data_IF_240235316427
#
_entry.id   IF_240235316427
#
_cell.length_a   1.000
_cell.length_b   1.000
_cell.length_c   1.000
_cell.angle_alpha   90.00
_cell.angle_beta   90.00
_cell.angle_gamma   90.00
#
_symmetry.space_group_name_H-M   'P 1'
#
loop_
_entity.id
_entity.type
_entity.pdbx_description
1 polymer ?
#
# COMPACT_ATOMS: atom_id res chain seq x y z
N UNK A 1 -6.96 -13.84 69.93
CA UNK A 1 -6.32 -14.30 68.34
C UNK A 1 -6.98 -14.03 67.22
N UNK A 2 -8.53 -13.50 67.34
CA UNK A 2 -8.95 -13.25 66.23
C UNK A 2 -9.11 -11.98 65.30
N UNK A 3 -8.47 -10.88 65.47
CA UNK A 3 -8.11 -9.57 65.21
C UNK A 3 -6.41 -9.88 64.07
N UNK A 4 -5.60 -10.82 64.76
CA UNK A 4 -4.31 -10.71 64.02
C UNK A 4 -4.92 -11.87 62.93
N UNK A 5 -6.04 -12.95 62.56
CA UNK A 5 -6.22 -13.63 61.33
C UNK A 5 -6.84 -12.55 60.46
N UNK A 6 -7.99 -11.53 60.88
CA UNK A 6 -8.56 -10.70 60.49
C UNK A 6 -7.56 -9.66 59.62
N UNK A 7 -6.63 -9.35 59.98
CA UNK A 7 -5.37 -8.21 59.07
C UNK A 7 -4.43 -8.80 58.20
N UNK A 8 -4.45 -9.98 58.74
CA UNK A 8 -3.75 -11.19 57.54
C UNK A 8 -4.09 -11.40 56.34
N UNK A 9 -5.68 -11.77 56.91
CA UNK A 9 -6.55 -11.89 55.54
C UNK A 9 -6.95 -11.06 54.65
N UNK A 10 -6.91 -9.64 55.23
CA UNK A 10 -7.08 -8.22 54.56
C UNK A 10 -6.16 -8.32 53.30
N UNK A 11 -5.29 -8.07 53.80
CA UNK A 11 -3.46 -8.11 53.11
C UNK A 11 -3.03 -9.17 52.24
N UNK A 12 -3.87 -10.24 52.41
CA UNK A 12 -3.76 -11.63 51.03
C UNK A 12 -4.53 -11.01 50.13
N UNK A 13 -5.51 -10.75 50.44
CA UNK A 13 -7.08 -10.44 49.58
C UNK A 13 -6.64 -9.50 48.79
N UNK A 14 -6.07 -8.64 49.37
CA UNK A 14 -5.15 -6.63 48.91
C UNK A 14 -4.15 -7.68 47.56
N UNK A 15 -3.56 -8.25 47.88
CA UNK A 15 -2.19 -8.44 47.58
C UNK A 15 -2.81 -9.21 46.12
N UNK A 16 -3.77 -9.85 46.41
CA UNK A 16 -4.43 -11.00 45.21
C UNK A 16 -5.40 -10.12 44.09
N UNK A 17 -5.44 -9.25 44.19
CA UNK A 17 -6.74 -8.13 43.78
C UNK A 17 -5.39 -7.34 42.58
N UNK A 18 -4.56 -6.94 43.34
CA UNK A 18 -3.14 -5.97 43.21
C UNK A 18 -2.62 -6.62 41.99
N UNK A 19 -2.54 -7.74 42.02
CA UNK A 19 -1.92 -9.00 41.15
C UNK A 19 -2.61 -9.34 39.75
N UNK A 20 -4.10 -9.21 39.90
CA UNK A 20 -5.08 -9.76 38.91
C UNK A 20 -4.93 -8.04 37.77
N UNK A 21 -5.20 -7.31 38.44
CA UNK A 21 -5.34 -5.69 38.11
C UNK A 21 -3.88 -5.05 37.28
N UNK A 22 -2.58 -5.38 37.84
CA UNK A 22 -1.13 -5.14 37.02
C UNK A 22 -1.23 -6.67 35.61
N UNK A 23 -1.61 -7.66 35.84
CA UNK A 23 -1.94 -8.63 34.95
C UNK A 23 -3.07 -8.00 34.10
N UNK A 24 -4.07 -7.21 34.39
CA UNK A 24 -4.93 -6.72 33.18
C UNK A 24 -3.74 -5.50 32.37
N UNK A 25 -3.76 -5.03 33.41
CA UNK A 25 -3.15 -3.63 32.64
C UNK A 25 -1.68 -3.52 31.90
N UNK A 26 -0.98 -4.76 31.97
CA UNK A 26 -0.04 -5.59 31.10
C UNK A 26 -0.30 -5.84 29.88
N UNK A 27 -1.49 -6.95 30.01
CA UNK A 27 -2.63 -7.26 28.72
C UNK A 27 -2.33 -6.58 28.02
N UNK A 28 -3.38 -5.24 28.08
CA UNK A 28 -3.57 -3.84 27.89
C UNK A 28 -2.39 -3.15 27.07
N UNK A 29 -1.45 -3.14 27.63
CA UNK A 29 -0.28 -2.54 27.02
C UNK A 29 0.54 -3.35 25.93
N UNK A 30 0.53 -5.04 26.12
CA UNK A 30 0.75 -5.75 24.99
C UNK A 30 -0.05 -5.91 23.94
N UNK A 31 -1.66 -5.43 24.23
CA UNK A 31 -2.55 -5.70 22.95
C UNK A 31 -2.45 -4.32 22.28
N UNK A 32 -2.08 -3.19 22.90
CA UNK A 32 -2.01 -1.75 22.16
C UNK A 32 -0.38 -1.76 21.26
N UNK A 33 0.28 -2.04 22.50
CA UNK A 33 1.87 -2.74 21.26
C UNK A 33 1.52 -3.60 19.98
N UNK A 34 0.82 -4.82 20.35
CA UNK A 34 0.71 -5.72 18.94
C UNK A 34 -0.24 -5.14 18.00
N UNK A 35 -0.94 -3.94 18.27
CA UNK A 35 -2.13 -3.50 17.32
C UNK A 35 -1.28 -2.31 16.77
N UNK A 36 -0.65 -1.80 17.42
CA UNK A 36 0.39 -0.65 17.00
C UNK A 36 1.31 -1.38 15.51
N UNK A 37 1.74 -2.74 15.95
CA UNK A 37 2.74 -3.19 15.15
C UNK A 37 1.93 -3.85 13.71
N UNK A 38 0.90 -4.30 13.93
CA UNK A 38 0.00 -4.88 12.97
C UNK A 38 -0.21 -3.49 12.38
N UNK A 39 -0.80 -2.44 12.62
CA UNK A 39 -0.76 -1.27 11.89
C UNK A 39 0.21 -0.52 10.95
N UNK A 40 1.25 -0.82 11.80
CA UNK A 40 2.88 -0.66 11.19
C UNK A 40 3.35 -1.70 9.85
N UNK A 41 2.83 -3.14 9.99
CA UNK A 41 2.70 -3.89 8.88
C UNK A 41 1.88 -3.15 7.54
N UNK A 42 0.92 -3.43 8.05
CA UNK A 42 -0.45 -2.75 7.18
C UNK A 42 0.09 -1.48 6.19
N UNK A 43 0.93 -0.25 7.18
CA UNK A 43 0.62 0.92 6.44
C UNK A 43 2.23 0.27 5.75
N UNK A 44 3.55 -0.23 5.94
CA UNK A 44 4.26 -0.67 5.34
C UNK A 44 3.81 -1.14 4.34
N UNK A 45 3.11 -2.55 4.27
CA UNK A 45 2.75 -3.20 3.00
C UNK A 45 1.71 -2.34 1.69
N UNK A 46 1.48 -1.60 2.64
CA UNK A 46 0.80 -0.30 1.87
C UNK A 46 1.44 0.46 1.01
N UNK A 47 2.52 0.99 1.67
CA UNK A 47 3.44 2.21 1.22
C UNK A 47 5.04 1.61 1.27
N UNK A 48 5.05 -0.04 1.45
CA UNK A 48 6.29 -0.13 0.75
C UNK A 48 5.88 0.14 -0.33
N UNK A 49 7.55 0.56 -1.39
CA UNK A 49 7.26 0.45 -2.66
C UNK A 49 7.18 -1.01 -3.07
N UNK A 50 6.99 -1.87 -4.32
CA UNK A 50 6.66 -3.02 -4.43
C UNK A 50 8.50 -3.26 -4.66
N UNK A 51 9.08 -4.15 -3.85
CA UNK A 51 10.71 -4.56 -4.52
C UNK A 51 10.81 -4.64 -5.91
N UNK A 52 11.08 -3.74 -6.66
CA UNK A 52 11.00 -3.76 -8.28
C UNK A 52 11.45 -5.27 -8.90
N UNK A 53 10.76 -5.93 -9.35
CA UNK A 53 11.02 -7.05 -9.84
C UNK A 53 11.62 -6.57 -11.04
N UNK A 54 13.31 -6.43 -10.87
CA UNK A 54 14.18 -6.77 -11.31
C UNK A 54 13.83 -7.21 -12.52
N UNK A 55 12.99 -7.26 -13.75
CA UNK A 55 13.18 -7.68 -14.67
C UNK A 55 14.00 -6.89 -15.45
N UNK A 56 15.62 -7.43 -15.09
CA UNK A 56 16.52 -6.78 -15.96
C UNK A 56 15.82 -8.00 -17.59
N UNK A 57 15.54 -6.80 -18.18
CA UNK A 57 15.14 -6.87 -19.64
C UNK A 57 15.77 -5.31 -20.05
N UNK A 58 17.43 -5.76 -20.66
CA UNK A 58 17.76 -4.96 -21.87
C UNK A 58 16.71 -4.68 -23.14
N UNK A 59 15.46 -4.50 -22.62
CA UNK A 59 14.42 -4.52 -23.90
C UNK A 59 14.55 -2.64 -24.53
N UNK A 60 15.12 -2.07 -25.30
CA UNK A 60 14.93 -0.62 -25.66
C UNK A 60 13.68 -0.30 -25.09
N UNK A 61 13.42 0.48 -24.28
CA UNK A 61 12.71 1.30 -24.07
C UNK A 61 11.43 1.58 -24.60
N UNK A 62 11.91 1.99 -26.23
CA UNK A 62 11.10 1.86 -27.21
C UNK A 62 10.45 0.78 -27.64
N UNK A 63 11.01 -0.48 -27.39
CA UNK A 63 10.23 -1.35 -28.08
C UNK A 63 9.10 -1.81 -26.93
N UNK A 64 9.15 -1.61 -25.59
CA UNK A 64 8.24 -1.94 -24.75
C UNK A 64 7.14 -1.05 -24.64
N UNK A 65 6.97 0.49 -25.49
CA UNK A 65 6.62 1.58 -25.28
C UNK A 65 5.59 0.93 -26.51
N UNK A 66 6.04 0.19 -27.70
CA UNK A 66 5.60 0.09 -28.62
C UNK A 66 4.22 -1.42 -28.65
N UNK A 67 4.86 -2.30 -27.01
CA UNK A 67 3.95 -3.30 -27.00
C UNK A 67 2.90 -2.75 -25.64
N UNK A 68 2.47 -1.75 -25.71
CA UNK A 68 1.50 -1.35 -24.61
C UNK A 68 0.29 -2.02 -25.12
N UNK A 69 -0.50 -3.04 -24.23
CA UNK A 69 -1.96 -3.62 -24.44
C UNK A 69 -3.08 -3.72 -23.88
N UNK A 70 -3.95 -3.42 -23.91
CA UNK A 70 -5.57 -3.03 -24.21
C UNK A 70 -5.51 -3.88 -22.19
N UNK A 71 -5.65 -4.79 -21.62
CA UNK A 71 -5.06 -5.42 -20.84
C UNK A 71 -4.44 -5.12 -19.49
N UNK A 72 -3.10 -4.18 -20.00
CA UNK A 72 -2.25 -3.57 -18.82
C UNK A 72 -3.09 -2.82 -18.13
N UNK A 73 -2.46 -2.75 -17.15
CA UNK A 73 -3.16 -1.59 -15.67
C UNK A 73 -2.20 -0.45 -15.58
N UNK A 74 -2.22 0.59 -15.19
CA UNK A 74 -1.96 2.00 -14.53
C UNK A 74 -1.20 1.40 -13.79
N UNK A 75 -0.88 0.81 -12.59
CA UNK A 75 -0.10 0.56 -12.09
C UNK A 75 1.32 -0.77 -12.60
N UNK A 76 0.66 -1.40 -13.52
CA UNK A 76 1.98 -2.44 -14.36
C UNK A 76 2.64 -1.39 -15.34
N UNK A 77 1.79 -0.23 -16.03
CA UNK A 77 2.35 0.25 -16.76
C UNK A 77 3.83 1.27 -16.00
N UNK A 78 2.97 1.72 -14.99
CA UNK A 78 3.60 2.57 -13.49
C UNK A 78 4.95 1.48 -13.00
N UNK A 79 5.33 0.34 -12.71
CA UNK A 79 6.02 -0.60 -12.53
C UNK A 79 7.30 -0.85 -13.80
N UNK A 80 6.52 -0.98 -14.75
CA UNK A 80 7.87 -1.27 -16.17
C UNK A 80 8.14 -0.25 -16.81
N UNK A 81 7.83 0.77 -16.35
CA UNK A 81 8.61 2.11 -16.60
C UNK A 81 9.38 2.76 -15.65
N UNK A 82 9.19 2.17 -14.67
CA UNK A 82 9.59 3.13 -13.11
C UNK A 82 8.96 4.51 -13.14
N UNK A 83 7.32 4.61 -12.87
CA UNK A 83 6.94 6.32 -13.42
C UNK A 83 6.83 6.24 -11.92
N UNK A 84 6.81 7.69 -11.51
CA UNK A 84 5.67 8.29 -10.40
C UNK A 84 3.81 7.18 -10.19
N UNK A 85 3.49 7.17 -9.21
CA UNK A 85 2.35 6.45 -8.95
C UNK A 85 1.48 7.47 -9.36
N UNK A 86 1.13 8.58 -9.17
CA UNK A 86 0.41 9.62 -9.55
C UNK A 86 1.15 10.40 -11.09
N UNK A 87 1.91 9.84 -11.89
CA UNK A 87 2.24 10.84 -12.97
C UNK A 87 1.29 10.30 -13.93
N UNK A 88 0.73 9.22 -14.37
CA UNK A 88 0.02 9.25 -15.49
C UNK A 88 -1.37 9.83 -15.13
N UNK A 89 -2.23 9.49 -13.97
CA UNK A 89 -3.23 10.41 -13.35
C UNK A 89 -2.95 11.53 -13.43
N UNK A 90 -2.01 12.30 -13.26
CA UNK A 90 -2.05 13.59 -13.19
C UNK A 90 -1.69 14.08 -14.89
N UNK A 91 -0.68 13.30 -15.80
CA UNK A 91 -0.53 13.95 -16.99
C UNK A 91 -1.77 13.24 -18.26
N UNK A 92 -2.97 12.63 -17.87
CA UNK A 92 -3.65 12.28 -18.38
C UNK A 92 -4.95 12.17 -17.81
N UNK A 93 -4.86 13.13 -16.32
CA UNK A 93 -6.37 13.42 -15.35
C UNK A 93 -6.95 12.53 -15.58
N UNK A 94 -6.56 11.30 -14.95
CA UNK A 94 -7.58 10.00 -14.74
C UNK A 94 -8.15 9.96 -13.27
N UNK A 95 -9.95 10.58 -13.44
CA UNK A 95 -10.37 10.57 -12.12
C UNK A 95 -11.26 9.36 -11.91
N UNK A 96 -10.63 7.95 -12.18
CA UNK A 96 -11.56 7.06 -11.81
C UNK A 96 -10.85 6.39 -10.59
N UNK A 97 -11.67 5.87 -9.33
CA UNK A 97 -11.58 5.57 -8.57
C UNK A 97 -10.63 4.66 -8.06
N UNK A 98 -10.70 3.49 -9.49
CA UNK A 98 -10.33 2.42 -9.49
C UNK A 98 -8.80 2.44 -9.60
N UNK A 99 -7.66 3.19 -9.89
CA UNK A 99 -6.61 3.91 -10.60
C UNK A 99 -6.04 3.45 -9.21
N UNK A 100 -4.56 2.99 -9.31
CA UNK A 100 -4.08 2.34 -10.60
C UNK A 100 -4.07 1.06 -10.89
N UNK A 101 -5.18 0.07 -10.52
CA UNK A 101 -5.53 -0.62 -10.84
C UNK A 101 -6.41 -1.30 -12.08
N UNK A 102 -7.03 -0.09 -12.18
CA UNK A 102 -7.40 -0.20 -14.01
C UNK A 102 -6.87 -0.83 -15.19
N UNK A 103 -7.47 -1.27 -15.78
CA UNK A 103 -7.26 -1.48 -17.17
C UNK A 103 -7.16 -0.38 -18.26
N UNK A 104 -5.81 0.04 -18.89
CA UNK A 104 -6.08 1.43 -19.71
C UNK A 104 -7.48 0.88 -20.55
N UNK A 105 -7.16 -0.19 -21.00
CA UNK A 105 -8.66 -0.49 -22.73
C UNK A 105 -10.01 -0.49 -21.79
N UNK A 106 -10.06 -0.80 -20.24
CA UNK A 106 -11.13 -1.10 -19.80
C UNK A 106 -11.70 0.83 -19.76
N UNK A 107 -10.52 1.77 -19.43
CA UNK A 107 -10.61 3.18 -19.19
C UNK A 107 -11.45 3.62 -20.16
N UNK A 108 -10.64 3.33 -21.39
CA UNK A 108 -10.58 3.84 -22.88
C UNK A 108 -12.40 3.99 -23.02
N UNK A 109 -12.80 2.70 -22.84
CA UNK A 109 -13.96 2.32 -23.44
C UNK A 109 -14.92 2.65 -21.96
N UNK A 110 -14.86 3.02 -21.16
CA UNK A 110 -15.55 4.15 -20.15
C UNK A 110 -16.02 5.76 -20.39
N UNK A 111 -14.75 6.50 -20.88
CA UNK A 111 -14.52 7.46 -21.18
C UNK A 111 -15.28 7.84 -22.66
N UNK A 112 -15.20 6.48 -23.32
CA UNK A 112 -15.79 6.99 -24.97
C UNK A 112 -14.57 7.24 -25.63
N UNK A 113 -13.28 7.40 -25.75
CA UNK A 113 -12.24 7.72 -26.24
C UNK A 113 -11.72 7.02 -27.19
N UNK A 114 -11.49 7.08 -28.79
CA UNK A 114 -11.11 6.37 -29.50
C UNK A 114 -9.67 5.52 -28.86
N UNK A 115 -9.50 4.34 -28.69
CA UNK A 115 -9.07 3.50 -27.89
C UNK A 115 -7.36 3.47 -28.93
N UNK A 116 -7.20 3.84 -29.83
CA UNK A 116 -5.89 3.91 -30.79
C UNK A 116 -5.14 5.07 -30.10
N UNK A 117 -6.18 6.78 -30.18
CA UNK A 117 -5.48 7.56 -29.67
C UNK A 117 -5.00 7.74 -28.06
N UNK A 118 -5.77 7.24 -27.08
CA UNK A 118 -5.65 6.92 -26.04
C UNK A 118 -4.43 6.24 -25.85
N UNK A 119 -4.17 5.09 -26.48
CA UNK A 119 -2.94 4.61 -26.03
C UNK A 119 -1.82 5.09 -26.86
N UNK A 120 -1.77 6.08 -27.78
CA UNK A 120 -0.70 6.97 -28.44
C UNK A 120 -0.17 8.03 -27.19
N UNK A 121 -1.55 8.47 -27.00
CA UNK A 121 -1.68 9.31 -25.91
C UNK A 121 -0.04 8.87 -24.30
N UNK A 122 -0.80 7.55 -23.91
CA UNK A 122 0.37 7.18 -22.77
C UNK A 122 1.32 7.08 -23.65
N UNK A 123 1.76 6.05 -24.70
CA UNK A 123 3.03 5.90 -25.41
C UNK A 123 3.56 7.39 -25.04
N UNK A 124 3.10 8.89 -25.76
CA UNK A 124 3.89 10.17 -25.82
C UNK A 124 4.11 10.31 -24.42
N UNK A 125 3.55 10.19 -23.34
CA UNK A 125 3.34 10.54 -22.00
C UNK A 125 4.58 9.61 -21.68
N UNK A 126 4.76 8.00 -21.58
CA UNK A 126 5.92 7.47 -20.96
C UNK A 126 7.55 7.54 -22.05
N UNK A 127 7.39 8.17 -23.00
CA UNK A 127 8.40 8.37 -23.33
C UNK A 127 9.16 9.94 -23.27
N UNK A 128 7.85 10.98 -23.04
CA UNK A 128 8.42 12.28 -22.42
C UNK A 128 8.64 12.14 -20.96
N UNK A 129 8.52 11.29 -20.45
CA UNK A 129 9.10 10.90 -18.99
C UNK A 129 10.57 10.62 -19.36
N UNK A 130 10.93 9.43 -19.71
CA UNK A 130 11.90 8.41 -19.92
C UNK A 130 13.07 9.78 -20.43
N UNK A 131 12.60 10.62 -21.60
CA UNK A 131 13.80 11.68 -22.10
C UNK A 131 14.38 12.69 -21.15
N UNK A 132 12.84 13.03 -20.51
CA UNK A 132 13.50 13.84 -19.34
C UNK A 132 14.38 13.35 -18.23
N UNK A 133 14.19 11.94 -18.16
CA UNK A 133 15.48 11.57 -16.80
C UNK A 133 16.31 10.78 -17.19
N UNK A 134 17.17 10.89 -18.50
CA UNK A 134 18.28 11.30 -19.06
C UNK A 134 18.95 12.59 -19.00
#
# INVERSE_FOLDING_TARGET
MKKFFSAAKNKFINLSITRRILTVIFAVLVFMTFWSFIRMLVFAYWYAPFPPKNHGQNMNATDVINNIQPWMSFDYLNQTFNLPPDYLRETLHITDGRYPRLGIGGYAKHIKIDKQHFFKTIEEAIRNYQNKSQ
#
